data_IF_227948709158
#
_entry.id   IF_227948709158
#
_cell.length_a   1.000
_cell.length_b   1.000
_cell.length_c   1.000
_cell.angle_alpha   90.00
_cell.angle_beta   90.00
_cell.angle_gamma   90.00
#
_symmetry.space_group_name_H-M   'P 1'
#
loop_
_entity.id
_entity.type
_entity.pdbx_description
1 polymer ?
#
# COMPACT_ATOMS: atom_id res chain seq x y z
N UNK A 1 -13.98 -80.29 13.58
CA UNK A 1 -14.31 -79.11 13.24
C UNK A 1 -14.66 -77.84 13.94
N UNK A 2 -13.59 -77.15 13.27
CA UNK A 2 -13.61 -75.69 13.32
C UNK A 2 -12.75 -74.59 13.10
N UNK A 3 -11.57 -74.97 12.93
CA UNK A 3 -10.67 -73.91 11.92
C UNK A 3 -10.78 -72.73 11.62
N UNK A 4 -12.24 -73.02 10.64
CA UNK A 4 -12.00 -71.63 9.74
C UNK A 4 -13.06 -70.76 9.93
N UNK A 5 -13.30 -70.66 11.01
CA UNK A 5 -14.40 -69.94 11.64
C UNK A 5 -13.44 -68.86 12.06
N UNK A 6 -12.55 -68.97 12.59
CA UNK A 6 -11.36 -68.17 13.84
C UNK A 6 -10.81 -67.43 13.02
N UNK A 7 -10.01 -67.72 11.81
CA UNK A 7 -9.60 -67.09 10.70
C UNK A 7 -10.14 -65.67 10.24
N UNK A 8 -11.77 -66.03 10.26
CA UNK A 8 -12.69 -65.10 9.27
C UNK A 8 -13.07 -63.70 10.46
N UNK A 9 -13.39 -64.38 11.77
CA UNK A 9 -13.28 -63.17 12.88
C UNK A 9 -12.33 -62.93 13.17
N UNK A 10 -10.64 -63.34 13.45
CA UNK A 10 -9.29 -62.42 13.20
C UNK A 10 -9.34 -61.30 12.20
N UNK A 11 -9.46 -61.79 11.01
CA UNK A 11 -9.26 -60.81 10.19
C UNK A 11 -10.62 -59.82 10.04
N UNK A 12 -11.64 -60.15 10.46
CA UNK A 12 -12.88 -58.90 10.99
C UNK A 12 -12.22 -57.99 11.87
N UNK A 13 -11.79 -58.47 12.88
CA UNK A 13 -10.91 -58.08 13.87
C UNK A 13 -9.75 -56.62 13.16
N UNK A 14 -9.45 -57.34 12.53
CA UNK A 14 -7.98 -56.30 11.86
C UNK A 14 -8.35 -55.60 11.33
N UNK A 15 -9.48 -55.53 10.09
CA UNK A 15 -9.98 -54.73 9.42
C UNK A 15 -10.64 -53.19 10.60
N UNK A 16 -11.34 -53.90 11.47
CA UNK A 16 -12.45 -52.99 12.22
C UNK A 16 -10.88 -52.15 12.68
N UNK A 17 -9.88 -52.69 13.29
CA UNK A 17 -8.78 -52.13 13.84
C UNK A 17 -7.84 -50.86 13.18
N UNK A 18 -8.07 -51.41 11.75
CA UNK A 18 -7.65 -50.18 11.07
C UNK A 18 -8.59 -49.28 10.60
N UNK A 19 -9.63 -50.07 10.60
CA UNK A 19 -10.95 -48.42 10.11
C UNK A 19 -11.12 -47.36 11.50
N UNK A 20 -10.41 -47.73 12.40
CA UNK A 20 -10.23 -46.92 13.77
C UNK A 20 -9.05 -46.45 13.64
N UNK A 21 -7.97 -46.99 13.12
CA UNK A 21 -6.24 -46.37 13.12
C UNK A 21 -7.05 -45.09 11.74
N UNK A 22 -7.58 -45.29 11.03
CA UNK A 22 -7.95 -44.57 9.70
C UNK A 22 -8.60 -42.85 10.67
N UNK A 23 -9.80 -43.03 11.32
CA UNK A 23 -10.22 -42.32 11.91
C UNK A 23 -9.17 -41.33 12.91
N UNK A 24 -8.02 -42.12 13.57
CA UNK A 24 -7.34 -41.33 14.40
C UNK A 24 -6.28 -40.32 13.55
N UNK A 25 -6.14 -40.86 12.63
CA UNK A 25 -5.37 -39.84 11.13
C UNK A 25 -5.99 -38.58 10.47
N UNK A 26 -7.65 -38.93 10.43
CA UNK A 26 -8.44 -37.64 9.97
C UNK A 26 -8.50 -36.92 11.27
N UNK A 27 -8.58 -37.29 12.59
CA UNK A 27 -8.42 -36.37 13.72
C UNK A 27 -7.47 -35.82 14.20
N UNK A 28 -6.44 -36.37 13.91
CA UNK A 28 -4.84 -35.56 13.96
C UNK A 28 -4.53 -34.65 12.68
N UNK A 29 -4.88 -34.93 11.40
CA UNK A 29 -4.82 -33.63 10.45
C UNK A 29 -6.15 -32.40 10.72
N UNK A 30 -7.06 -32.99 11.74
CA UNK A 30 -8.05 -31.70 11.52
C UNK A 30 -7.44 -30.95 12.83
N UNK A 31 -6.43 -31.79 13.62
CA UNK A 31 -6.16 -31.02 14.94
C UNK A 31 -4.75 -30.10 14.41
N UNK A 32 -4.04 -30.58 13.70
CA UNK A 32 -2.58 -30.11 12.70
C UNK A 32 -3.66 -28.53 12.00
N UNK A 33 -4.26 -29.09 11.21
CA UNK A 33 -5.00 -27.71 10.43
C UNK A 33 -5.68 -26.37 11.23
N UNK A 34 -6.35 -26.92 12.34
CA UNK A 34 -6.79 -25.74 13.19
C UNK A 34 -5.62 -25.14 13.99
N UNK A 35 -4.60 -25.73 14.85
CA UNK A 35 -3.14 -25.62 15.19
C UNK A 35 -2.76 -24.50 14.16
N UNK A 36 -2.68 -24.78 13.04
CA UNK A 36 -1.96 -24.15 11.55
C UNK A 36 -2.71 -22.72 11.61
N UNK A 37 -3.87 -22.74 11.97
CA UNK A 37 -4.55 -21.28 11.47
C UNK A 37 -4.74 -20.82 13.15
N UNK A 38 -4.55 -21.05 13.94
CA UNK A 38 -4.36 -20.36 15.07
C UNK A 38 -2.93 -19.66 15.10
N UNK A 39 -1.92 -20.11 14.87
CA UNK A 39 -0.79 -19.92 14.59
C UNK A 39 -0.47 -19.16 13.85
N UNK A 40 -1.19 -18.94 12.42
CA UNK A 40 -1.30 -17.67 11.65
C UNK A 40 -2.49 -16.60 12.10
N UNK A 41 -2.98 -16.60 13.01
CA UNK A 41 -4.23 -15.70 13.51
C UNK A 41 -3.30 -15.14 14.53
N UNK A 42 -2.39 -15.66 14.96
CA UNK A 42 -1.64 -14.73 16.41
C UNK A 42 -0.19 -14.10 15.27
N UNK A 43 0.02 -14.27 14.81
CA UNK A 43 1.43 -14.00 14.08
C UNK A 43 0.92 -12.30 13.97
N UNK A 44 0.31 -11.52 14.39
CA UNK A 44 0.72 -10.00 14.15
C UNK A 44 1.61 -9.50 15.22
N UNK A 45 2.37 -9.81 16.01
CA UNK A 45 3.55 -9.26 16.23
C UNK A 45 4.41 -9.14 15.61
N UNK A 46 5.13 -7.52 15.64
CA UNK A 46 6.37 -7.42 14.60
C UNK A 46 7.76 -8.05 14.84
N UNK A 47 8.19 -8.33 13.82
CA UNK A 47 9.53 -8.43 14.03
C UNK A 47 9.99 -10.22 14.10
N UNK A 48 9.79 -11.07 12.64
CA UNK A 48 10.56 -11.84 12.50
C UNK A 48 10.41 -12.09 11.15
N UNK A 49 11.19 -11.31 9.43
CA UNK A 49 11.09 -11.73 8.88
C UNK A 49 11.79 -13.10 8.59
N UNK A 50 12.39 -13.55 9.14
CA UNK A 50 13.28 -15.47 8.97
C UNK A 50 12.21 -16.38 9.22
N UNK A 51 11.12 -16.21 9.59
CA UNK A 51 9.97 -17.47 10.32
C UNK A 51 9.25 -17.73 9.10
N UNK A 52 9.20 -16.85 8.34
CA UNK A 52 8.25 -16.62 7.38
C UNK A 52 8.64 -17.24 5.80
N UNK A 53 9.76 -17.28 5.69
CA UNK A 53 10.98 -18.49 4.68
C UNK A 53 10.66 -20.30 5.67
N UNK A 54 10.67 -20.69 6.84
CA UNK A 54 10.90 -21.93 7.30
C UNK A 54 9.32 -22.44 6.97
N UNK A 55 8.41 -21.31 7.62
CA UNK A 55 7.04 -21.82 7.63
C UNK A 55 6.79 -22.00 6.27
N UNK A 56 6.78 -21.55 4.76
CA UNK A 56 6.66 -22.30 3.93
C UNK A 56 6.88 -23.37 3.12
N UNK A 57 7.77 -24.07 3.79
CA UNK A 57 8.62 -25.44 3.46
C UNK A 57 7.69 -26.58 3.94
N UNK A 58 6.84 -25.90 5.05
CA UNK A 58 5.78 -26.95 6.00
C UNK A 58 4.28 -27.74 5.13
N UNK A 59 3.94 -26.60 4.60
CA UNK A 59 3.26 -26.35 3.94
C UNK A 59 2.76 -26.75 2.46
N UNK A 60 3.65 -26.87 1.98
CA UNK A 60 4.36 -27.75 0.54
C UNK A 60 4.30 -29.18 0.63
N UNK A 61 4.58 -29.79 2.41
CA UNK A 61 4.79 -31.03 2.20
C UNK A 61 3.38 -31.96 2.92
N UNK A 62 2.64 -30.83 3.83
CA UNK A 62 1.04 -31.88 4.17
C UNK A 62 0.04 -31.39 3.20
N UNK A 63 0.21 -30.65 2.02
CA UNK A 63 -0.61 -31.18 0.96
C UNK A 63 -0.35 -32.60 0.38
N UNK A 64 0.50 -33.34 -0.21
CA UNK A 64 1.31 -34.22 -0.79
C UNK A 64 0.66 -35.71 -0.16
N UNK A 65 0.19 -35.33 1.34
CA UNK A 65 -0.15 -36.99 1.65
C UNK A 65 -1.87 -36.62 2.01
N UNK A 66 -2.75 -36.01 1.59
CA UNK A 66 -4.29 -36.18 1.53
C UNK A 66 -4.83 -35.87 0.70
N UNK A 67 -3.71 -36.08 -0.46
CA UNK A 67 -4.76 -36.46 -1.95
C UNK A 67 -4.71 -38.01 -1.91
N UNK A 68 -3.84 -38.49 -1.85
CA UNK A 68 -3.28 -39.83 -2.42
C UNK A 68 -4.04 -41.15 -1.88
N UNK A 69 -4.96 -40.61 -0.83
CA UNK A 69 -5.95 -42.17 -0.31
C UNK A 69 -7.40 -42.37 -1.12
N UNK A 70 -7.95 -41.44 -2.36
CA UNK A 70 -9.09 -41.60 -2.49
C UNK A 70 -9.32 -41.98 -4.14
N UNK A 71 -7.96 -41.70 -4.69
CA UNK A 71 -7.96 -42.32 -6.20
C UNK A 71 -8.01 -44.16 -6.13
N UNK A 72 -7.06 -44.57 -5.61
CA UNK A 72 -6.88 -46.14 -5.42
C UNK A 72 -8.33 -46.61 -5.65
N UNK A 73 -9.08 -46.78 -4.75
CA UNK A 73 -10.36 -47.22 -4.20
C UNK A 73 -11.49 -47.36 -5.60
N UNK A 74 -11.42 -46.26 -6.70
CA UNK A 74 -11.95 -45.73 -7.09
C UNK A 74 -11.94 -46.72 -8.83
N UNK A 75 -10.31 -47.25 -8.97
CA UNK A 75 -9.91 -47.55 -10.22
C UNK A 75 -9.98 -48.90 -9.67
N UNK A 76 -9.60 -49.89 -8.78
CA UNK A 76 -10.02 -51.23 -8.78
C UNK A 76 -10.94 -51.93 -9.11
N UNK A 77 -12.35 -51.41 -8.49
CA UNK A 77 -13.68 -51.95 -8.51
C UNK A 77 -14.04 -51.65 -10.46
N UNK A 78 -13.10 -50.90 -11.35
CA UNK A 78 -13.68 -50.84 -12.33
C UNK A 78 -13.19 -51.85 -13.60
N UNK A 79 -11.82 -52.70 -12.89
CA UNK A 79 -11.19 -53.67 -14.02
C UNK A 79 -11.48 -54.94 -13.74
N UNK A 80 -13.04 -55.15 -12.68
CA UNK A 80 -13.50 -56.59 -12.19
C UNK A 80 -14.63 -56.78 -12.64
N UNK A 81 -15.13 -55.85 -13.43
CA UNK A 81 -16.39 -56.05 -13.90
C UNK A 81 -16.73 -55.89 -15.71
N UNK A 82 -15.95 -57.34 -15.95
CA UNK A 82 -16.18 -58.02 -17.31
C UNK A 82 -15.56 -59.44 -17.68
N UNK A 83 -17.13 -60.02 -17.12
CA UNK A 83 -17.08 -61.03 -17.05
C UNK A 83 -18.43 -61.97 -17.08
N UNK A 84 -19.65 -61.23 -18.03
CA UNK A 84 -20.62 -61.93 -17.87
C UNK A 84 -20.91 -63.66 -17.10
N UNK A 85 -22.16 -63.51 -16.85
CA UNK A 85 -23.57 -64.11 -16.64
C UNK A 85 -24.01 -64.77 -15.48
N UNK A 86 -25.42 -64.74 -15.19
CA UNK A 86 -26.55 -64.61 -14.45
C UNK A 86 -26.80 -66.04 -14.74
N UNK A 87 -28.09 -66.67 -13.61
CA UNK A 87 -28.69 -65.51 -12.25
C UNK A 87 -28.75 -67.45 -11.07
N UNK A 88 -29.15 -66.75 -9.73
CA UNK A 88 -30.60 -66.79 -9.64
C UNK A 88 -30.88 -66.58 -8.06
N UNK A 89 -31.93 -65.35 -7.62
CA UNK A 89 -32.75 -65.64 -6.60
C UNK A 89 -32.91 -66.09 -5.02
N UNK A 90 -32.72 -64.86 -4.10
CA UNK A 90 -33.60 -64.63 -3.02
C UNK A 90 -33.96 -63.13 -2.75
N UNK A 91 -34.76 -62.50 -3.00
CA UNK A 91 -35.73 -61.82 -2.08
C UNK A 91 -36.09 -62.11 -0.93
N UNK A 92 -35.46 -61.59 0.14
CA UNK A 92 -36.10 -61.33 1.41
C UNK A 92 -36.30 -60.06 2.24
N UNK A 93 -37.01 -59.74 3.20
CA UNK A 93 -37.20 -58.13 3.19
C UNK A 93 -36.46 -56.95 3.66
N UNK A 94 -36.69 -55.88 3.08
CA UNK A 94 -35.58 -54.69 3.12
C UNK A 94 -36.23 -54.25 4.57
N UNK A 95 -35.61 -54.12 5.29
CA UNK A 95 -35.05 -53.83 7.10
C UNK A 95 -34.12 -53.26 7.16
N UNK A 96 -33.33 -51.67 7.28
CA UNK A 96 -32.16 -51.49 7.15
C UNK A 96 -31.66 -49.92 6.48
N UNK A 97 -32.52 -49.48 6.53
CA UNK A 97 -32.03 -47.94 6.35
C UNK A 97 -30.91 -47.58 6.93
N UNK A 98 -29.73 -48.14 6.59
CA UNK A 98 -28.60 -47.80 7.52
C UNK A 98 -28.49 -46.14 7.52
N UNK A 99 -28.12 -46.06 8.79
CA UNK A 99 -28.03 -44.66 9.20
C UNK A 99 -26.69 -44.47 8.76
N UNK A 100 -25.42 -45.06 7.98
CA UNK A 100 -24.42 -44.30 7.11
C UNK A 100 -24.58 -44.04 5.91
N UNK A 101 -25.55 -44.14 4.72
CA UNK A 101 -26.36 -44.04 3.56
C UNK A 101 -26.68 -42.89 3.10
N UNK A 102 -27.45 -42.03 4.28
CA UNK A 102 -27.43 -40.71 5.09
C UNK A 102 -26.46 -39.69 5.33
N UNK A 103 -25.37 -40.25 6.28
CA UNK A 103 -24.80 -39.57 6.40
C UNK A 103 -23.38 -39.36 5.64
N UNK A 104 -22.90 -40.29 5.07
CA UNK A 104 -22.08 -40.47 3.76
C UNK A 104 -22.60 -38.93 2.86
N UNK A 105 -23.63 -39.32 2.65
CA UNK A 105 -23.98 -38.46 1.72
C UNK A 105 -24.20 -37.27 2.47
N UNK A 106 -24.27 -36.37 3.53
CA UNK A 106 -24.42 -35.37 3.90
C UNK A 106 -23.29 -34.80 3.94
N UNK A 107 -22.42 -35.99 4.84
CA UNK A 107 -20.67 -35.42 4.87
C UNK A 107 -19.56 -35.19 3.81
N UNK A 108 -19.97 -36.00 2.95
CA UNK A 108 -19.14 -35.04 1.20
C UNK A 108 -19.93 -33.81 1.34
N UNK A 109 -21.13 -33.20 1.35
CA UNK A 109 -21.74 -32.14 0.95
C UNK A 109 -21.28 -31.14 2.00
N UNK A 110 -21.09 -31.51 3.44
CA UNK A 110 -20.88 -30.06 4.26
C UNK A 110 -19.40 -29.95 4.13
N UNK A 111 -18.59 -30.97 3.90
CA UNK A 111 -16.95 -30.76 3.42
C UNK A 111 -16.90 -29.78 2.01
N UNK A 112 -17.41 -29.72 1.45
CA UNK A 112 -17.45 -29.44 0.03
C UNK A 112 -18.03 -27.82 0.10
N UNK A 113 -18.89 -27.93 1.21
CA UNK A 113 -19.51 -26.24 1.41
C UNK A 113 -18.58 -25.16 2.35
N UNK A 114 -18.18 -25.90 3.41
CA UNK A 114 -17.13 -25.99 4.21
C UNK A 114 -15.50 -25.44 3.51
N UNK A 115 -15.00 -25.98 2.38
CA UNK A 115 -13.77 -25.50 1.71
C UNK A 115 -14.36 -24.88 0.20
N UNK A 116 -15.40 -24.61 -0.38
CA UNK A 116 -15.53 -23.52 -0.68
C UNK A 116 -15.93 -22.21 -0.27
N UNK A 117 -16.66 -22.18 1.07
CA UNK A 117 -16.34 -21.06 1.93
C UNK A 117 -15.32 -20.83 2.59
N UNK A 118 -14.19 -21.59 2.78
CA UNK A 118 -12.66 -21.50 2.85
C UNK A 118 -12.19 -20.71 2.33
N UNK A 119 -12.55 -21.38 0.37
CA UNK A 119 -11.85 -20.73 -0.90
C UNK A 119 -12.16 -19.73 -1.01
N UNK A 120 -13.84 -19.31 -0.77
CA UNK A 120 -14.20 -17.91 -0.86
C UNK A 120 -13.81 -16.74 -0.18
N UNK A 121 -13.95 -17.13 1.23
CA UNK A 121 -13.01 -16.10 2.39
C UNK A 121 -11.83 -16.19 1.90
N UNK A 122 -10.72 -16.90 1.86
CA UNK A 122 -9.59 -16.35 1.59
C UNK A 122 -8.99 -15.59 0.35
N UNK A 123 -9.78 -15.65 -0.67
CA UNK A 123 -9.79 -15.34 -2.45
C UNK A 123 -10.39 -13.97 -1.31
N UNK A 124 -11.27 -13.45 -0.97
CA UNK A 124 -11.54 -12.29 -0.22
C UNK A 124 -10.82 -11.22 0.59
N UNK A 125 -10.57 -12.26 1.39
CA UNK A 125 -9.20 -11.77 2.20
C UNK A 125 -7.49 -11.14 1.50
N UNK A 126 -7.63 -12.01 0.53
CA UNK A 126 -6.37 -11.63 0.13
C UNK A 126 -5.91 -10.55 -1.19
N UNK A 127 -8.19 -10.38 -1.34
CA UNK A 127 -8.25 -8.75 -2.48
C UNK A 127 -8.41 -7.82 -1.59
N UNK A 128 -8.59 -7.82 -0.23
CA UNK A 128 -8.88 -6.98 0.70
C UNK A 128 -7.87 -6.66 1.30
N UNK A 129 -6.44 -7.29 1.55
CA UNK A 129 -5.15 -6.73 1.93
C UNK A 129 -3.99 -6.30 0.48
N UNK A 130 -4.71 -6.00 -0.48
CA UNK A 130 -4.24 -5.36 -2.00
C UNK A 130 -4.54 -4.03 -1.64
N UNK A 131 -5.89 -3.80 -1.34
CA UNK A 131 -6.38 -2.44 -1.25
C UNK A 131 -5.89 -1.65 -0.41
N UNK A 132 -5.78 -2.49 0.72
CA UNK A 132 -4.89 -1.44 2.25
C UNK A 132 -3.42 -1.04 1.44
N UNK A 133 -2.88 -1.50 1.33
CA UNK A 133 -1.54 -1.42 0.79
C UNK A 133 -0.95 -0.47 -0.32
N UNK A 134 -1.97 -0.77 -1.16
CA UNK A 134 -2.70 0.71 -2.75
C UNK A 134 -2.69 1.57 -1.95
N UNK A 135 -3.78 1.25 -1.45
CA UNK A 135 -4.34 3.15 -0.98
C UNK A 135 -3.36 3.64 0.21
N UNK A 136 -2.16 2.62 1.08
CA UNK A 136 -0.92 3.49 2.19
C UNK A 136 -0.06 4.63 1.04
N UNK A 137 0.36 3.32 -0.77
CA UNK A 137 1.46 4.20 -0.98
C UNK A 137 0.98 5.10 -1.99
N UNK A 138 -0.27 4.84 -1.94
CA UNK A 138 -1.18 6.27 -3.27
C UNK A 138 -0.80 7.42 -1.74
N UNK A 139 -1.32 7.56 -0.66
CA UNK A 139 -1.30 8.37 0.63
C UNK A 139 -0.38 8.49 1.00
N UNK A 140 1.18 7.63 0.46
CA UNK A 140 2.40 8.46 0.99
C UNK A 140 2.68 9.38 -0.69
N UNK A 141 2.52 9.06 -1.51
CA UNK A 141 2.87 9.48 -2.46
C UNK A 141 2.68 11.12 -3.19
N UNK A 142 1.10 11.25 -2.67
CA UNK A 142 0.29 12.27 -2.33
C UNK A 142 0.89 13.27 -1.07
N UNK A 143 1.31 12.81 -0.02
CA UNK A 143 2.23 13.38 0.75
C UNK A 143 3.43 13.81 0.55
N UNK A 144 4.39 13.05 -0.58
CA UNK A 144 5.60 13.84 -0.92
C UNK A 144 5.31 14.93 -2.18
N UNK A 145 4.14 14.79 -2.62
CA UNK A 145 4.01 15.72 -4.08
C UNK A 145 3.57 16.75 -3.02
N UNK A 146 2.35 16.48 -2.14
CA UNK A 146 1.86 17.76 -1.27
C UNK A 146 2.86 18.78 -0.34
N UNK A 147 4.22 17.96 0.02
CA UNK A 147 5.42 18.44 0.60
C UNK A 147 6.04 19.68 -0.21
N UNK A 148 6.79 19.06 -1.73
CA UNK A 148 6.88 19.61 -2.13
C UNK A 148 6.31 21.35 -3.04
N UNK A 149 4.97 21.03 -3.52
CA UNK A 149 4.16 21.86 -3.96
C UNK A 149 3.89 23.03 -2.47
N UNK A 150 3.73 22.57 -1.08
CA UNK A 150 3.82 23.51 -0.28
C UNK A 150 4.95 24.17 -0.27
N UNK A 151 6.15 23.23 -0.41
CA UNK A 151 7.81 24.33 0.36
C UNK A 151 7.97 25.01 -0.90
N UNK A 152 7.52 24.93 -2.58
CA UNK A 152 7.24 25.79 -3.84
C UNK A 152 6.46 26.93 -3.48
N UNK A 153 5.25 26.15 -3.10
CA UNK A 153 4.31 27.51 -3.07
C UNK A 153 4.77 28.75 -0.86
N UNK A 154 5.12 28.23 -0.22
CA UNK A 154 5.50 29.18 0.65
C UNK A 154 7.01 30.20 0.50
N UNK A 155 7.75 29.30 -0.63
CA UNK A 155 8.70 29.95 -1.32
C UNK A 155 7.98 31.35 -2.51
N UNK A 156 7.00 30.71 -3.23
CA UNK A 156 6.58 32.48 -4.00
C UNK A 156 5.49 32.88 -3.13
N UNK A 157 5.56 33.04 -1.93
CA UNK A 157 4.51 33.15 -0.93
C UNK A 157 5.73 34.47 -0.19
N UNK A 158 6.85 33.76 0.24
CA UNK A 158 7.66 34.86 0.99
C UNK A 158 8.68 35.90 -0.12
N UNK A 159 8.29 37.20 0.11
CA UNK A 159 8.92 37.95 -0.76
C UNK A 159 10.62 38.07 -0.10
N UNK A 160 11.07 37.75 0.57
CA UNK A 160 12.47 38.17 1.26
C UNK A 160 12.64 36.89 0.98
N UNK A 161 12.35 35.55 0.76
CA UNK A 161 12.91 34.40 0.05
C UNK A 161 13.13 34.39 -1.28
N UNK A 162 12.32 35.14 -2.00
CA UNK A 162 12.66 34.92 -3.59
C UNK A 162 13.47 35.92 -3.50
N UNK A 163 13.50 37.41 -3.24
CA UNK A 163 15.30 38.04 -3.09
C UNK A 163 16.27 37.35 -2.90
N UNK A 164 16.48 36.32 -1.90
CA UNK A 164 17.46 35.46 -1.84
C UNK A 164 17.92 34.45 -2.92
N UNK A 165 16.92 33.99 -3.50
CA UNK A 165 16.72 33.14 -4.30
C UNK A 165 15.97 33.24 -5.96
N UNK A 166 16.34 33.96 -6.38
CA UNK A 166 15.50 34.66 -7.76
C UNK A 166 15.35 33.94 -9.24
N UNK A 167 16.65 33.34 -8.72
CA UNK A 167 16.32 32.00 -10.04
C UNK A 167 15.61 30.59 -10.04
N UNK A 168 14.97 30.58 -8.96
CA UNK A 168 14.08 29.32 -8.23
C UNK A 168 12.61 29.58 -9.26
N UNK A 169 12.39 30.82 -9.80
CA UNK A 169 11.16 31.45 -10.35
C UNK A 169 11.79 31.49 -11.64
N UNK A 170 13.35 31.38 -12.43
CA UNK A 170 13.16 32.03 -13.66
C UNK A 170 13.40 30.92 -14.52
N UNK A 171 12.23 30.62 -15.78
CA UNK A 171 12.05 29.43 -15.96
C UNK A 171 13.48 29.52 -17.35
N UNK A 172 14.06 30.32 -17.09
CA UNK A 172 15.10 30.02 -18.54
C UNK A 172 16.49 29.60 -17.54
N UNK A 173 16.13 29.17 -16.36
CA UNK A 173 17.32 28.33 -15.45
C UNK A 173 16.71 26.96 -16.27
N UNK A 174 17.76 25.80 -16.72
CA UNK A 174 16.81 24.23 -17.22
C UNK A 174 16.39 23.57 -15.90
N UNK A 175 17.16 23.80 -14.67
CA UNK A 175 16.70 23.57 -13.23
C UNK A 175 15.50 24.08 -12.71
N UNK A 176 14.92 24.79 -12.71
CA UNK A 176 13.84 25.66 -12.71
C UNK A 176 12.95 25.03 -13.65
N UNK A 177 12.97 25.43 -15.15
CA UNK A 177 12.44 24.90 -15.90
C UNK A 177 11.84 23.42 -16.03
N UNK A 178 12.94 22.01 -15.40
CA UNK A 178 12.62 21.01 -14.76
C UNK A 178 11.62 21.17 -13.66
N UNK A 179 12.12 21.40 -12.81
CA UNK A 179 10.96 21.43 -11.63
C UNK A 179 9.37 21.97 -12.23
N UNK A 180 8.95 22.92 -13.11
CA UNK A 180 7.89 23.19 -13.23
C UNK A 180 7.09 22.68 -14.05
N UNK A 181 7.90 22.03 -15.20
CA UNK A 181 7.28 20.63 -15.70
C UNK A 181 6.98 19.41 -15.38
N UNK A 182 7.90 19.28 -13.85
CA UNK A 182 7.85 18.06 -12.85
C UNK A 182 6.78 18.17 -12.57
N UNK A 183 6.16 19.71 -11.34
CA UNK A 183 5.05 19.45 -10.95
C UNK A 183 3.83 19.40 -11.92
N UNK A 184 3.72 19.84 -13.34
CA UNK A 184 2.76 19.53 -13.96
C UNK A 184 2.26 18.30 -14.31
N UNK A 185 3.78 17.78 -14.61
CA UNK A 185 3.33 16.14 -14.76
C UNK A 185 2.95 15.08 -13.77
N UNK A 186 3.25 15.38 -12.60
CA UNK A 186 3.06 15.27 -11.04
C UNK A 186 1.39 15.19 -11.12
N UNK A 187 1.06 16.74 -11.12
CA UNK A 187 -0.47 16.72 -10.94
C UNK A 187 -1.49 16.00 -12.25
N UNK A 188 -1.01 15.88 -13.40
CA UNK A 188 -1.34 15.20 -14.41
C UNK A 188 -1.76 13.62 -14.17
N UNK A 189 -0.38 13.25 -13.67
CA UNK A 189 -0.40 11.35 -13.17
C UNK A 189 -1.21 11.56 -11.83
N UNK A 190 -1.64 12.41 -10.78
CA UNK A 190 -2.29 12.08 -9.57
C UNK A 190 -3.95 12.56 -10.45
N UNK A 191 -4.61 12.94 -11.55
CA UNK A 191 -5.24 12.42 -11.83
C UNK A 191 -5.91 11.16 -12.34
N UNK A 192 -4.77 10.52 -13.20
CA UNK A 192 -4.75 9.33 -14.13
C UNK A 192 -5.24 7.97 -13.15
N UNK A 193 -5.43 8.31 -11.56
CA UNK A 193 -5.35 6.88 -10.91
C UNK A 193 -4.09 6.04 -10.91
N UNK A 194 -2.98 5.50 -11.71
CA UNK A 194 -2.22 5.10 -11.97
C UNK A 194 -0.77 5.45 -11.21
N UNK A 195 -0.85 4.35 -10.26
CA UNK A 195 0.15 4.63 -9.01
C UNK A 195 1.54 4.53 -9.52
N UNK A 196 1.64 3.81 -10.34
CA UNK A 196 3.27 3.32 -11.05
C UNK A 196 3.58 4.89 -12.30
N UNK A 197 2.83 5.14 -12.58
CA UNK A 197 3.07 6.73 -13.14
C UNK A 197 2.79 7.59 -12.60
N UNK A 198 2.39 8.00 -11.42
CA UNK A 198 2.23 8.64 -9.89
C UNK A 198 3.59 8.52 -9.51
N UNK A 199 3.88 7.75 -8.87
CA UNK A 199 5.43 7.34 -8.18
C UNK A 199 6.55 7.72 -8.97
N UNK A 200 6.70 7.99 -10.31
CA UNK A 200 7.47 8.51 -11.30
C UNK A 200 7.41 9.83 -11.18
N UNK A 201 6.21 10.37 -11.44
CA UNK A 201 6.05 11.79 -11.85
C UNK A 201 6.79 12.40 -10.38
N UNK A 202 6.29 11.56 -9.00
CA UNK A 202 6.18 12.38 -7.47
C UNK A 202 7.84 12.12 -7.13
N UNK A 203 8.42 11.07 -7.78
CA UNK A 203 10.82 10.76 -7.60
C UNK A 203 10.57 11.93 -8.75
N UNK A 204 10.15 12.14 -9.95
CA UNK A 204 11.03 12.99 -10.45
C UNK A 204 10.75 14.68 -10.31
N UNK A 205 9.63 14.85 -9.77
CA UNK A 205 8.99 15.98 -8.91
C UNK A 205 10.25 16.78 -8.06
N UNK A 206 10.27 15.69 -6.67
CA UNK A 206 11.38 15.74 -5.44
C UNK A 206 12.73 15.76 -5.52
N UNK A 207 13.34 15.14 -7.30
CA UNK A 207 14.64 15.37 -7.56
C UNK A 207 14.45 16.66 -8.47
N UNK A 208 13.98 16.95 -8.85
CA UNK A 208 13.65 18.20 -9.70
C UNK A 208 13.86 19.36 -9.18
N UNK A 209 13.07 19.68 -7.64
CA UNK A 209 12.81 20.72 -7.00
C UNK A 209 14.21 20.50 -5.78
N UNK A 210 15.00 19.79 -5.56
CA UNK A 210 16.21 19.52 -4.98
C UNK A 210 17.38 20.22 -5.95
N UNK A 211 16.77 19.49 -7.06
CA UNK A 211 18.23 20.45 -8.18
C UNK A 211 17.83 22.25 -7.79
N UNK A 212 17.01 22.19 -8.37
CA UNK A 212 16.26 23.77 -8.56
C UNK A 212 16.41 24.55 -7.60
N UNK A 213 16.19 24.16 -6.11
CA UNK A 213 16.63 24.66 -4.62
C UNK A 213 18.05 24.54 -4.96
N UNK A 214 18.40 23.70 -4.95
CA UNK A 214 20.63 23.70 -4.99
C UNK A 214 21.21 24.74 -5.83
N UNK A 215 20.53 25.04 -6.72
CA UNK A 215 20.86 25.88 -8.11
C UNK A 215 20.88 27.15 -7.42
N UNK A 216 19.11 27.02 -6.97
CA UNK A 216 19.31 28.62 -6.98
C UNK A 216 19.65 28.85 -5.60
N UNK A 217 20.22 28.22 -4.34
CA UNK A 217 21.28 28.58 -3.73
C UNK A 217 22.49 28.86 -3.67
N UNK A 218 23.36 28.53 -4.37
CA UNK A 218 24.44 28.32 -5.31
C UNK A 218 24.54 29.49 -6.01
N UNK A 219 23.69 29.98 -6.74
CA UNK A 219 23.49 31.21 -7.77
C UNK A 219 23.48 32.20 -6.65
N UNK A 220 22.29 31.90 -5.84
CA UNK A 220 22.05 33.62 -5.31
C UNK A 220 21.79 34.94 -5.99
N UNK A 221 22.62 35.73 -6.04
CA UNK A 221 22.54 36.75 -6.79
C UNK A 221 23.72 37.04 -7.88
N UNK A 222 24.33 35.87 -8.22
CA UNK A 222 25.13 35.91 -9.09
C UNK A 222 24.84 35.77 -10.49
N UNK A 223 23.60 36.01 -10.84
CA UNK A 223 23.28 36.15 -12.12
C UNK A 223 22.59 37.48 -12.56
N UNK A 224 22.93 38.25 -11.40
CA UNK A 224 22.31 39.59 -11.71
C UNK A 224 23.34 40.51 -11.74
N UNK A 225 23.64 41.75 -12.48
CA UNK A 225 24.27 42.34 -13.02
C UNK A 225 25.03 43.78 -11.30
N UNK A 226 25.87 43.68 -11.97
CA UNK A 226 25.86 44.71 -10.37
C UNK A 226 25.42 45.72 -9.90
N UNK A 227 24.69 46.54 -10.85
CA UNK A 227 23.68 47.33 -10.10
C UNK A 227 22.52 46.97 -9.43
N UNK A 228 21.93 46.07 -10.37
CA UNK A 228 20.76 45.28 -10.26
C UNK A 228 20.99 44.48 -8.65
N UNK A 229 21.74 44.24 -8.43
CA UNK A 229 22.21 43.44 -7.17
C UNK A 229 22.44 44.24 -5.94
N UNK A 230 22.52 45.34 -6.18
CA UNK A 230 23.09 46.61 -4.83
C UNK A 230 21.13 46.79 -4.84
N UNK A 231 20.18 47.21 -6.12
CA UNK A 231 18.89 47.35 -5.77
C UNK A 231 18.39 46.14 -5.19
N UNK A 232 18.48 44.88 -5.30
CA UNK A 232 18.17 44.03 -4.30
C UNK A 232 18.33 43.80 -2.90
N UNK A 233 19.56 44.16 -2.78
CA UNK A 233 20.00 44.03 -1.39
C UNK A 233 19.53 45.31 -0.71
N UNK A 234 19.77 46.40 -1.05
CA UNK A 234 18.77 47.57 -0.89
C UNK A 234 17.38 46.96 -0.17
N UNK A 235 16.48 46.99 -1.16
CA UNK A 235 15.24 46.26 -1.11
C UNK A 235 15.03 45.51 -0.19
N UNK A 236 15.62 44.37 0.04
CA UNK A 236 15.87 43.83 1.47
C UNK A 236 16.00 44.44 2.23
N UNK A 237 16.63 45.16 2.72
CA UNK A 237 17.07 45.85 4.10
C UNK A 237 15.67 46.64 3.90
N UNK A 238 15.06 47.29 3.03
CA UNK A 238 14.05 48.21 3.33
C UNK A 238 12.88 47.34 4.00
N UNK A 239 12.70 46.19 3.26
CA UNK A 239 11.19 44.80 3.36
C UNK A 239 11.71 44.61 4.47
N UNK A 240 12.89 44.36 4.91
CA UNK A 240 13.17 43.83 6.45
C UNK A 240 12.27 44.85 7.34
N UNK A 241 13.04 46.04 6.98
CA UNK A 241 12.48 47.04 8.25
C UNK A 241 10.95 47.34 8.12
N UNK A 242 9.86 47.39 6.85
CA UNK A 242 8.72 47.34 6.38
C UNK A 242 8.13 46.44 7.18
N UNK A 243 8.43 45.25 7.61
CA UNK A 243 7.84 44.29 8.10
C UNK A 243 8.31 44.13 9.64
N UNK A 244 9.47 45.03 10.03
CA UNK A 244 9.34 45.02 11.08
C UNK A 244 8.21 45.65 12.17
N UNK A 245 7.84 44.98 13.23
CA UNK A 245 6.60 45.69 13.72
C UNK A 245 7.13 46.95 15.04
N UNK A 246 8.37 47.24 15.02
CA UNK A 246 9.34 48.20 16.60
C UNK A 246 9.41 49.33 15.88
N UNK A 247 8.92 50.24 14.51
CA UNK A 247 9.14 51.23 13.98
C UNK A 247 7.98 51.88 13.81
N UNK A 248 7.63 53.43 13.55
CA UNK A 248 6.97 54.02 13.36
C UNK A 248 5.79 53.93 12.12
N UNK A 249 4.24 53.72 11.94
CA UNK A 249 3.79 53.35 10.69
C UNK A 249 4.27 54.09 9.55
N UNK A 250 4.64 55.18 9.31
CA UNK A 250 4.94 56.16 8.57
C UNK A 250 6.31 55.89 8.13
N UNK A 251 7.26 55.38 8.83
CA UNK A 251 8.75 54.99 8.31
C UNK A 251 9.04 53.79 7.33
N UNK A 252 7.94 52.59 7.97
CA UNK A 252 7.38 51.86 7.64
C UNK A 252 6.51 51.12 6.47
N UNK A 253 5.26 52.57 5.89
CA UNK A 253 5.16 52.59 4.35
C UNK A 253 5.82 53.01 3.57
N UNK A 254 7.02 54.42 4.20
CA UNK A 254 8.14 54.79 2.81
C UNK A 254 8.97 53.64 2.58
N UNK A 255 9.17 52.69 3.39
CA UNK A 255 10.23 51.66 3.47
C UNK A 255 9.90 50.96 1.95
N UNK A 256 8.82 50.36 2.56
CA UNK A 256 8.29 49.79 1.61
C UNK A 256 7.59 50.18 0.38
N UNK A 257 7.35 51.75 0.27
CA UNK A 257 7.37 52.02 -1.43
C UNK A 257 8.40 52.34 -1.85
N UNK A 258 9.43 52.39 -1.32
CA UNK A 258 11.24 52.50 -1.31
C UNK A 258 11.39 51.58 -2.18
N UNK A 259 11.17 50.12 -0.96
CA UNK A 259 11.75 48.67 -1.39
C UNK A 259 10.44 48.43 -2.97
N UNK A 260 9.71 48.38 -3.23
CA UNK A 260 8.61 48.66 -4.43
C UNK A 260 9.67 49.33 -5.69
N UNK A 261 9.39 50.14 -5.77
CA UNK A 261 10.73 51.22 -6.73
C UNK A 261 11.11 50.56 -6.97
N UNK A 262 12.58 50.23 -6.08
CA UNK A 262 14.00 49.16 -6.57
C UNK A 262 13.92 48.12 -7.29
N UNK A 263 12.79 47.25 -6.66
CA UNK A 263 12.90 45.97 -7.41
C UNK A 263 11.97 46.16 -8.78
N UNK A 264 11.28 47.58 -8.54
CA UNK A 264 10.37 47.36 -10.44
C UNK A 264 11.21 47.51 -11.44
N UNK A 265 11.41 47.01 -12.32
CA UNK A 265 12.31 46.63 -13.62
C UNK A 265 13.50 45.86 -13.37
N UNK A 266 13.64 45.34 -12.58
CA UNK A 266 15.09 44.37 -12.04
C UNK A 266 14.80 43.28 -11.83
N UNK A 267 13.04 42.49 -11.13
CA UNK A 267 13.09 41.23 -10.65
C UNK A 267 11.81 41.98 -11.18
N UNK A 268 11.25 40.53 -11.83
CA UNK A 268 9.00 40.30 -11.88
C UNK A 268 8.48 39.28 -10.67
N UNK A 269 8.40 40.49 -9.72
CA UNK A 269 8.01 39.50 -8.63
C UNK A 269 6.52 39.09 -8.89
N UNK A 270 6.51 37.52 -8.11
CA UNK A 270 5.11 36.58 -8.09
C UNK A 270 4.36 37.32 -8.20
N UNK A 271 2.66 37.54 -8.47
CA UNK A 271 1.69 38.01 -7.86
C UNK A 271 1.43 37.49 -6.81
N UNK A 272 1.60 36.36 -6.46
CA UNK A 272 1.18 36.03 -4.92
C UNK A 272 2.25 36.46 -3.88
N UNK A 273 3.34 36.30 -3.83
CA UNK A 273 4.28 37.41 -3.01
C UNK A 273 4.08 38.70 -2.88
N UNK A 274 3.37 39.27 -3.59
CA UNK A 274 2.87 41.08 -3.89
C UNK A 274 1.16 40.70 -2.50
N UNK A 275 0.44 39.86 -3.12
CA UNK A 275 -0.94 40.05 -2.42
C UNK A 275 -0.68 39.35 -1.00
N UNK A 276 0.78 38.37 -0.48
CA UNK A 276 0.84 37.94 0.98
C UNK A 276 1.57 39.41 1.80
N UNK A 277 2.69 40.27 0.42
CA UNK A 277 3.45 41.41 1.40
C UNK A 277 2.24 42.33 1.60
N UNK A 278 1.15 42.80 0.29
CA UNK A 278 0.38 43.49 0.97
C UNK A 278 -0.81 43.46 2.10
N UNK A 279 -1.22 41.50 2.19
CA UNK A 279 -1.87 41.41 3.51
C UNK A 279 -0.77 42.18 4.64
N UNK A 280 0.62 41.41 4.53
CA UNK A 280 1.23 41.71 5.94
C UNK A 280 1.71 42.60 6.28
N UNK A 281 1.79 43.96 5.82
CA UNK A 281 1.84 45.12 5.79
C UNK A 281 0.56 45.80 6.13
N UNK A 282 -0.68 45.18 5.33
CA UNK A 282 -1.60 45.74 6.15
C UNK A 282 -1.84 45.46 7.65
N UNK A 283 -1.72 44.37 7.81
CA UNK A 283 -1.82 43.78 9.19
C UNK A 283 -0.97 44.60 10.15
N UNK A 284 0.67 44.80 9.53
CA UNK A 284 1.52 45.18 10.38
C UNK A 284 1.31 46.65 10.26
N UNK A 285 0.84 47.65 9.82
CA UNK A 285 0.17 48.69 10.20
C UNK A 285 -0.81 48.87 11.31
N UNK A 286 -1.56 47.64 10.96
CA UNK A 286 -2.95 47.81 11.77
C UNK A 286 -3.15 47.96 13.28
N UNK A 287 -3.36 49.12 14.20
CA UNK A 287 -3.57 48.99 15.51
C UNK A 287 -3.24 48.11 16.57
N UNK A 288 -2.34 47.93 16.72
CA UNK A 288 -2.07 46.73 17.86
C UNK A 288 -3.55 47.09 19.54
N UNK A 289 -4.11 46.55 19.08
CA UNK A 289 -5.33 46.84 19.82
C UNK A 289 -4.54 46.02 21.52
N UNK A 290 -4.28 47.24 22.25
CA UNK A 290 -3.99 47.14 23.75
C UNK A 290 -5.09 46.74 24.78
#
# INVERSE_FOLDING_TARGET
>A
MQPHSDLLDSINKALAWIESALWVGVGAGMIMVIWGLIRVTMGNSASDTQLIHRGRMTLGRGLVLSVGAGIVSGLLRWQASDSGDKPSTQQGPRTGGGVGEGLLRWGGIGLGVLALGALGGWGLWKLRGRRTTMRRRWAALVREHDAVATAYGDYLSDALEWLDRPTLNDVSVPQTAALVEALATADDARRSENVDRYQRSVVALSTAWKGADDQARKTGLRRLEPSERRSVEQARKLLTAALDSSGSEHERRGAYAKARALLDGVLVVPPKAIEVLETQHRLALAPKKA
#
